data_IF_944038688555
#
_entry.id   IF_944038688555
#
_cell.length_a   1.000
_cell.length_b   1.000
_cell.length_c   1.000
_cell.angle_alpha   90.00
_cell.angle_beta   90.00
_cell.angle_gamma   90.00
#
_symmetry.space_group_name_H-M   'P 1'
#
loop_
_entity.id
_entity.type
_entity.pdbx_description
1 polymer ?
#
# COMPACT_ATOMS: atom_id res chain seq x y z
N UNK A 1 -70.03 34.74 -45.42
CA UNK A 1 -69.17 33.40 -45.69
C UNK A 1 -67.61 33.41 -45.66
N UNK A 2 -66.86 34.35 -46.15
CA UNK A 2 -65.78 34.21 -46.64
C UNK A 2 -64.64 34.88 -45.04
N UNK A 3 -65.79 35.09 -43.87
CA UNK A 3 -64.41 35.47 -42.82
C UNK A 3 -63.96 34.40 -42.05
N UNK A 4 -64.76 33.12 -42.00
CA UNK A 4 -64.77 31.79 -41.42
C UNK A 4 -64.02 31.31 -41.89
N UNK A 5 -63.65 31.39 -43.57
CA UNK A 5 -62.37 30.39 -44.12
C UNK A 5 -60.96 31.09 -43.62
N UNK A 6 -60.23 32.30 -43.66
CA UNK A 6 -59.08 32.65 -43.31
C UNK A 6 -58.69 32.60 -42.09
N UNK A 7 -59.94 32.63 -40.95
CA UNK A 7 -59.51 33.03 -39.84
C UNK A 7 -58.72 31.21 -39.31
N UNK A 8 -59.70 30.21 -39.70
CA UNK A 8 -59.32 29.18 -40.01
C UNK A 8 -57.97 28.73 -40.44
N UNK A 9 -57.57 29.35 -41.64
CA UNK A 9 -56.20 29.16 -42.25
C UNK A 9 -55.26 29.56 -41.59
N UNK A 10 -55.51 30.99 -40.85
CA UNK A 10 -54.23 31.31 -39.53
C UNK A 10 -53.86 30.86 -38.06
N UNK A 11 -54.77 30.01 -38.06
CA UNK A 11 -55.25 28.83 -36.86
C UNK A 11 -54.23 27.77 -37.30
N UNK A 12 -54.35 27.35 -37.97
CA UNK A 12 -53.14 26.54 -38.36
C UNK A 12 -52.01 26.60 -38.81
N UNK A 13 -51.57 27.94 -39.55
CA UNK A 13 -50.21 28.83 -39.89
C UNK A 13 -49.90 28.98 -37.94
N UNK A 14 -50.71 29.41 -37.06
CA UNK A 14 -49.95 29.69 -35.87
C UNK A 14 -49.86 28.53 -35.40
N UNK A 15 -50.93 27.30 -35.49
CA UNK A 15 -50.44 26.23 -34.88
C UNK A 15 -49.43 25.72 -35.41
N UNK A 16 -49.30 25.40 -36.81
CA UNK A 16 -47.99 25.18 -37.52
C UNK A 16 -46.46 25.64 -36.74
N UNK A 17 -46.15 27.27 -36.68
CA UNK A 17 -45.19 27.82 -36.05
C UNK A 17 -45.16 27.87 -34.81
N UNK A 18 -45.89 27.36 -33.89
CA UNK A 18 -45.65 27.17 -32.23
C UNK A 18 -45.22 26.09 -31.80
N UNK A 19 -44.92 24.88 -32.69
CA UNK A 19 -45.00 23.85 -32.09
C UNK A 19 -43.15 23.41 -32.43
N UNK A 20 -42.09 24.09 -32.97
CA UNK A 20 -40.53 23.94 -33.24
C UNK A 20 -39.91 24.75 -32.14
N UNK A 21 -40.24 24.87 -31.01
CA UNK A 21 -39.01 25.42 -30.06
C UNK A 21 -39.14 24.72 -28.73
N UNK A 22 -40.25 23.72 -28.61
CA UNK A 22 -40.07 23.32 -26.85
C UNK A 22 -39.04 21.89 -26.98
N UNK A 23 -38.42 21.19 -28.06
CA UNK A 23 -37.62 19.89 -28.06
C UNK A 23 -35.83 21.25 -28.03
N UNK A 24 -36.22 21.68 -28.03
CA UNK A 24 -34.46 22.67 -28.24
C UNK A 24 -33.53 22.42 -27.16
N UNK A 25 -34.50 23.10 -25.94
CA UNK A 25 -33.70 23.57 -24.97
C UNK A 25 -33.11 22.62 -23.86
N UNK A 26 -33.80 21.15 -23.64
CA UNK A 26 -33.78 19.95 -23.22
C UNK A 26 -32.55 19.20 -23.63
N UNK A 27 -31.88 19.28 -24.74
CA UNK A 27 -31.03 18.89 -25.59
C UNK A 27 -29.41 19.74 -25.02
N UNK A 28 -29.32 20.78 -24.92
CA UNK A 28 -28.39 21.50 -24.62
C UNK A 28 -28.07 21.71 -22.59
N UNK A 29 -29.07 21.33 -22.00
CA UNK A 29 -28.82 20.97 -20.85
C UNK A 29 -28.52 19.92 -20.23
N UNK A 30 -28.98 18.62 -21.03
CA UNK A 30 -28.09 17.40 -21.63
C UNK A 30 -26.75 17.31 -21.55
N UNK A 31 -26.12 18.33 -23.01
CA UNK A 31 -24.54 17.89 -23.19
C UNK A 31 -24.04 18.65 -22.08
N UNK A 32 -24.52 20.20 -21.55
CA UNK A 32 -23.74 20.48 -20.31
C UNK A 32 -23.84 19.63 -18.78
N UNK A 33 -24.69 19.32 -18.59
CA UNK A 33 -24.72 18.22 -18.10
C UNK A 33 -23.37 16.78 -17.82
N UNK A 34 -23.65 16.96 -18.79
CA UNK A 34 -22.78 15.34 -19.57
C UNK A 34 -21.23 16.37 -19.47
N UNK A 35 -20.76 17.29 -19.93
CA UNK A 35 -19.54 18.15 -19.85
C UNK A 35 -19.44 18.38 -18.57
N UNK A 36 -19.85 18.65 -17.30
CA UNK A 36 -19.69 19.13 -16.23
C UNK A 36 -19.37 17.50 -15.47
N UNK A 37 -20.02 16.16 -15.92
CA UNK A 37 -19.58 15.21 -15.13
C UNK A 37 -18.28 14.58 -15.66
N UNK A 38 -17.41 14.80 -16.67
CA UNK A 38 -16.65 14.58 -17.71
C UNK A 38 -15.34 14.88 -16.41
N UNK A 39 -15.88 16.59 -16.65
CA UNK A 39 -14.57 17.03 -15.47
C UNK A 39 -14.45 17.18 -14.04
N UNK A 40 -15.61 16.58 -13.79
CA UNK A 40 -16.12 15.91 -12.18
C UNK A 40 -14.94 14.48 -12.27
N UNK A 41 -14.77 13.55 -13.01
CA UNK A 41 -14.47 12.23 -13.06
C UNK A 41 -13.16 12.59 -13.34
N UNK A 42 -12.67 13.43 -14.21
CA UNK A 42 -10.85 13.71 -14.36
C UNK A 42 -10.84 14.46 -12.74
N UNK A 43 -10.99 15.24 -12.32
CA UNK A 43 -10.92 15.53 -10.67
C UNK A 43 -10.40 14.47 -10.07
N UNK A 44 -11.59 14.09 -9.84
CA UNK A 44 -11.99 12.55 -8.92
C UNK A 44 -10.83 11.20 -9.29
N UNK A 45 -10.74 11.65 -10.96
CA UNK A 45 -9.33 10.34 -10.69
C UNK A 45 -7.79 11.25 -10.31
N UNK A 46 -7.60 12.44 -10.34
CA UNK A 46 -6.38 12.98 -9.70
C UNK A 46 -6.52 13.15 -8.13
N UNK A 47 -7.96 13.28 -7.82
CA UNK A 47 -7.72 13.23 -6.38
C UNK A 47 -7.42 11.74 -5.84
N UNK A 48 -8.23 10.66 -6.43
CA UNK A 48 -7.91 9.28 -6.21
C UNK A 48 -6.49 8.88 -6.39
N UNK A 49 -5.88 9.37 -7.56
CA UNK A 49 -4.10 8.76 -7.87
C UNK A 49 -3.54 9.52 -6.12
N UNK A 50 -3.60 10.61 -5.77
CA UNK A 50 -3.30 11.16 -4.90
C UNK A 50 -3.14 10.74 -3.53
N UNK A 51 -4.38 10.50 -3.74
CA UNK A 51 -4.85 9.34 -2.06
C UNK A 51 -4.15 8.32 -2.18
N UNK A 52 -4.21 7.40 -3.18
CA UNK A 52 -3.88 5.80 -3.55
C UNK A 52 -1.88 6.22 -3.04
N UNK A 53 -1.32 7.45 -3.56
CA UNK A 53 0.14 7.66 -3.10
C UNK A 53 0.26 7.64 -1.83
N UNK A 54 -0.49 8.49 -1.39
CA UNK A 54 -0.30 8.45 0.12
C UNK A 54 -0.73 7.33 0.95
N UNK A 55 -1.80 6.42 0.85
CA UNK A 55 -2.45 4.95 1.17
C UNK A 55 -0.73 4.18 1.00
N UNK A 56 -0.30 4.26 0.01
CA UNK A 56 1.33 3.45 -0.13
C UNK A 56 2.06 3.96 0.63
N UNK A 57 2.33 5.22 0.48
CA UNK A 57 3.49 5.52 1.51
C UNK A 57 3.41 4.92 2.86
N UNK A 58 1.70 5.08 3.61
CA UNK A 58 2.11 5.18 4.65
C UNK A 58 1.63 3.21 5.34
N UNK A 59 1.61 2.87 4.45
CA UNK A 59 1.69 1.14 4.07
C UNK A 59 3.34 0.41 3.97
N UNK A 60 3.87 1.48 2.99
CA UNK A 60 5.32 0.92 3.18
C UNK A 60 5.93 1.59 4.29
N UNK A 61 5.90 2.56 4.92
CA UNK A 61 6.09 2.72 6.41
C UNK A 61 6.16 2.13 7.69
N UNK A 62 4.78 1.75 7.39
CA UNK A 62 4.16 0.09 8.31
C UNK A 62 4.84 -1.08 8.20
N UNK A 63 5.50 -1.54 7.12
CA UNK A 63 6.15 -2.54 6.42
C UNK A 63 7.52 -2.30 7.16
N UNK A 64 8.02 -1.65 6.50
CA UNK A 64 9.63 -0.80 7.37
C UNK A 64 9.77 -1.03 8.64
N UNK A 65 8.59 -0.35 9.38
CA UNK A 65 8.53 -0.76 10.73
C UNK A 65 8.45 -2.12 11.38
N UNK A 66 8.13 -3.02 10.99
CA UNK A 66 7.64 -4.42 10.99
C UNK A 66 8.61 -5.15 11.01
N UNK A 67 9.57 -4.91 9.59
CA UNK A 67 10.55 -5.49 9.19
C UNK A 67 12.28 -5.14 10.18
N UNK A 68 11.67 -4.13 10.45
CA UNK A 68 13.38 -3.36 11.39
C UNK A 68 12.87 -4.18 12.79
N UNK A 69 12.17 -4.03 13.52
CA UNK A 69 11.90 -4.21 14.46
C UNK A 69 11.85 -5.72 15.10
N UNK A 70 11.38 -6.82 13.91
CA UNK A 70 11.05 -8.56 13.85
C UNK A 70 11.83 -8.91 14.63
N UNK A 71 13.20 -9.21 13.87
CA UNK A 71 14.27 -9.46 14.68
C UNK A 71 15.33 -8.90 16.11
N UNK A 72 14.63 -7.84 16.27
CA UNK A 72 15.28 -7.13 17.84
C UNK A 72 14.13 -7.15 19.05
N UNK A 73 12.84 -7.77 18.75
CA UNK A 73 11.75 -8.05 19.91
C UNK A 73 12.27 -8.28 21.10
N UNK A 74 12.94 -9.46 21.42
CA UNK A 74 14.02 -9.83 22.27
C UNK A 74 14.61 -8.60 23.16
N UNK A 75 15.33 -7.64 22.13
CA UNK A 75 16.31 -6.69 22.71
C UNK A 75 15.16 -5.92 23.09
N UNK A 76 14.55 -5.41 22.39
CA UNK A 76 13.84 -4.15 22.45
C UNK A 76 12.83 -4.68 24.09
N UNK A 77 12.00 -5.75 24.19
CA UNK A 77 11.71 -5.92 25.11
C UNK A 77 12.43 -6.19 26.95
N UNK A 78 13.50 -6.07 26.41
CA UNK A 78 14.87 -6.48 27.76
C UNK A 78 14.88 -5.16 28.37
N UNK A 79 14.41 -3.75 27.55
CA UNK A 79 15.00 -2.21 27.59
C UNK A 79 12.79 -1.93 27.80
N UNK A 80 12.11 -1.54 29.01
CA UNK A 80 11.21 -0.48 29.17
C UNK A 80 10.98 1.08 28.16
N UNK A 81 12.30 1.28 28.21
CA UNK A 81 12.37 2.76 27.24
C UNK A 81 12.02 2.45 25.71
N UNK A 82 12.45 1.57 25.48
CA UNK A 82 12.69 1.09 23.98
C UNK A 82 11.10 0.19 23.79
N UNK A 83 10.64 -0.38 24.42
CA UNK A 83 9.47 -0.89 24.39
C UNK A 83 8.54 0.10 24.10
N UNK A 84 8.37 1.59 25.13
CA UNK A 84 7.36 2.32 25.41
C UNK A 84 7.22 2.89 23.94
N UNK A 85 8.73 3.46 23.74
CA UNK A 85 8.70 4.21 21.92
C UNK A 85 8.03 3.43 21.08
N UNK A 86 8.62 2.28 20.91
CA UNK A 86 8.28 1.00 20.04
C UNK A 86 6.42 0.92 19.67
N UNK A 87 6.52 0.66 20.50
CA UNK A 87 4.71 0.72 20.97
C UNK A 87 3.84 2.21 20.61
N UNK A 88 4.35 3.70 20.84
CA UNK A 88 3.95 4.69 19.77
C UNK A 88 4.01 4.95 19.00
N UNK A 89 5.45 4.81 18.58
CA UNK A 89 5.77 4.12 16.90
C UNK A 89 4.74 3.78 15.97
N UNK A 90 4.59 2.63 16.75
CA UNK A 90 3.75 1.25 16.05
C UNK A 90 2.23 1.84 16.29
N UNK A 91 1.79 2.32 17.01
CA UNK A 91 0.52 3.00 17.05
C UNK A 91 -0.46 4.55 16.03
N UNK A 92 1.28 5.27 15.90
CA UNK A 92 1.15 6.58 15.06
C UNK A 92 1.27 5.72 13.73
N UNK A 93 1.75 4.51 13.44
CA UNK A 93 2.17 3.77 11.78
C UNK A 93 0.83 3.25 11.55
N UNK A 94 -0.14 2.88 12.33
CA UNK A 94 -1.42 2.19 12.17
C UNK A 94 -2.67 2.61 12.48
N UNK A 95 -2.31 4.20 12.95
CA UNK A 95 -3.48 4.84 12.58
C UNK A 95 -3.30 5.56 11.43
N UNK A 96 -1.95 6.33 11.03
CA UNK A 96 -2.40 6.65 9.86
C UNK A 96 -2.13 5.92 8.50
N UNK A 97 -1.99 4.69 8.35
CA UNK A 97 -2.37 3.79 7.08
C UNK A 97 -3.73 3.44 7.03
N UNK A 98 -4.39 3.37 8.55
CA UNK A 98 -6.23 3.46 8.84
C UNK A 98 -6.63 4.29 8.23
N UNK A 99 -5.74 5.80 8.24
CA UNK A 99 -6.80 6.75 8.12
C UNK A 99 -6.67 7.13 6.31
N UNK A 100 -5.15 7.18 5.86
CA UNK A 100 -5.15 6.99 4.81
C UNK A 100 -5.78 6.09 3.90
N UNK A 101 -6.03 4.64 4.26
CA UNK A 101 -6.78 4.20 3.78
C UNK A 101 -8.25 4.09 3.62
N UNK A 102 -8.94 4.79 4.92
CA UNK A 102 -10.56 5.32 4.78
C UNK A 102 -10.30 6.58 3.80
N UNK A 103 -9.58 7.39 3.59
CA UNK A 103 -9.30 8.20 2.34
C UNK A 103 -9.49 8.04 1.32
N UNK A 104 -8.81 7.34 0.91
CA UNK A 104 -8.41 6.43 0.03
C UNK A 104 -10.03 6.02 -0.64
N UNK A 105 -10.74 5.13 0.14
CA UNK A 105 -11.93 4.69 0.06
C UNK A 105 -12.84 5.60 -0.10
N UNK A 106 -12.84 6.23 0.04
CA UNK A 106 -13.88 7.85 -0.03
C UNK A 106 -13.71 8.44 -1.31
N UNK A 107 -12.13 8.47 -1.73
CA UNK A 107 -12.40 8.92 -3.03
C UNK A 107 -12.51 8.33 -4.07
N UNK A 108 -12.31 7.08 -3.72
CA UNK A 108 -12.31 5.48 -4.85
C UNK A 108 -14.10 5.67 -5.06
N UNK A 109 -14.83 5.16 -4.33
CA UNK A 109 -16.11 5.39 -4.34
C UNK A 109 -16.56 6.69 -5.00
N UNK A 110 -16.21 7.82 -4.74
CA UNK A 110 -16.81 8.96 -5.54
C UNK A 110 -16.62 8.20 -6.94
N UNK A 111 -14.93 8.47 -6.68
CA UNK A 111 -14.54 8.31 -8.61
C UNK A 111 -15.24 6.95 -9.23
N UNK A 112 -15.83 6.03 -8.55
CA UNK A 112 -16.82 4.91 -8.87
C UNK A 112 -18.05 5.91 -10.06
N UNK A 113 -18.92 6.07 -8.67
CA UNK A 113 -19.83 6.96 -8.69
C UNK A 113 -20.26 7.78 -10.06
N UNK A 114 -18.64 8.60 -10.05
CA UNK A 114 -18.66 9.69 -11.70
C UNK A 114 -17.92 8.73 -12.77
N UNK A 115 -17.48 7.62 -12.48
CA UNK A 115 -16.98 7.20 -13.85
C UNK A 115 -18.22 6.61 -14.32
N UNK A 116 -19.02 6.10 -13.74
CA UNK A 116 -20.59 5.36 -14.14
C UNK A 116 -21.60 6.31 -14.86
N UNK A 117 -21.55 7.55 -14.13
CA UNK A 117 -22.34 8.63 -14.38
C UNK A 117 -21.46 9.10 -16.03
N UNK A 118 -20.27 9.23 -15.83
CA UNK A 118 -19.88 9.47 -17.26
C UNK A 118 -19.87 8.71 -18.54
N UNK A 119 -19.48 7.44 -18.28
CA UNK A 119 -20.21 6.21 -19.33
C UNK A 119 -21.32 6.53 -19.51
N UNK A 120 -22.44 6.32 -18.80
CA UNK A 120 -23.72 6.42 -19.23
C UNK A 120 -24.14 7.50 -20.32
N UNK A 121 -23.51 9.20 -20.11
CA UNK A 121 -23.12 10.04 -20.52
C UNK A 121 -22.76 10.07 -22.22
N UNK A 122 -21.92 8.97 -22.31
CA UNK A 122 -20.96 9.13 -23.14
C UNK A 122 -21.91 8.99 -24.61
N UNK A 123 -23.13 8.51 -24.76
CA UNK A 123 -24.09 8.87 -26.07
C UNK A 123 -24.73 9.67 -26.01
N UNK A 124 -24.56 10.77 -25.42
CA UNK A 124 -24.95 12.53 -25.38
C UNK A 124 -23.27 12.90 -25.47
N UNK A 125 -22.39 12.53 -25.78
CA UNK A 125 -21.32 13.13 -25.98
C UNK A 125 -20.56 12.68 -27.84
N UNK A 126 -21.72 11.91 -28.44
CA UNK A 126 -21.46 11.54 -30.03
C UNK A 126 -21.48 12.89 -30.75
N UNK A 127 -21.85 14.04 -30.59
CA UNK A 127 -21.75 15.01 -30.81
C UNK A 127 -20.47 15.98 -30.79
N UNK A 128 -19.53 15.52 -30.22
CA UNK A 128 -18.32 16.26 -29.95
C UNK A 128 -17.26 15.40 -29.89
N UNK A 129 -17.11 14.73 -28.38
CA UNK A 129 -15.95 14.05 -28.14
C UNK A 129 -15.72 12.75 -27.36
N UNK A 130 -16.09 12.04 -28.11
CA UNK A 130 -16.41 10.41 -27.20
C UNK A 130 -15.16 9.91 -26.89
N UNK A 131 -14.35 10.13 -27.89
CA UNK A 131 -12.77 9.81 -27.67
C UNK A 131 -12.24 9.86 -25.88
N UNK A 132 -12.44 11.33 -25.74
CA UNK A 132 -12.03 11.69 -24.97
C UNK A 132 -12.45 11.26 -23.52
N UNK A 133 -13.97 11.29 -23.89
CA UNK A 133 -14.71 10.47 -22.70
C UNK A 133 -14.53 9.12 -22.15
N UNK A 134 -14.43 8.38 -23.02
CA UNK A 134 -14.05 7.02 -23.38
C UNK A 134 -12.72 6.49 -22.28
N UNK A 135 -11.60 8.00 -22.67
CA UNK A 135 -10.36 7.50 -22.28
C UNK A 135 -10.34 7.86 -20.64
N UNK A 136 -11.00 8.99 -20.09
CA UNK A 136 -11.69 9.09 -18.92
C UNK A 136 -12.12 8.48 -18.14
N UNK A 137 -12.84 7.82 -18.45
CA UNK A 137 -13.43 6.41 -17.64
C UNK A 137 -12.23 5.35 -17.81
N UNK A 138 -11.62 5.12 -18.41
CA UNK A 138 -10.67 3.96 -18.72
C UNK A 138 -9.77 4.43 -17.53
N UNK A 139 -8.97 5.79 -17.84
CA UNK A 139 -8.32 6.52 -16.40
C UNK A 139 -9.01 6.32 -15.26
N UNK A 140 -10.18 6.82 -15.01
CA UNK A 140 -10.86 6.66 -13.49
C UNK A 140 -10.62 5.21 -13.41
N UNK A 141 -10.94 4.49 -13.89
CA UNK A 141 -10.77 3.19 -13.67
C UNK A 141 -9.42 2.01 -13.22
N UNK A 142 -8.24 2.77 -13.94
CA UNK A 142 -7.04 2.14 -13.45
C UNK A 142 -6.70 3.13 -12.37
N UNK A 143 -7.03 4.35 -11.94
CA UNK A 143 -7.12 4.70 -10.62
C UNK A 143 -7.90 4.04 -9.47
N UNK A 144 -8.94 3.61 -9.76
CA UNK A 144 -9.48 2.71 -8.90
C UNK A 144 -8.74 1.29 -8.23
N UNK A 145 -8.76 0.85 -9.57
CA UNK A 145 -8.12 -0.63 -9.68
C UNK A 145 -6.62 -0.07 -8.19
N UNK A 146 -5.65 0.82 -8.81
CA UNK A 146 -4.87 1.06 -8.23
C UNK A 146 -4.65 1.32 -6.73
N UNK A 147 -6.00 2.48 -6.33
CA UNK A 147 -6.75 2.73 -4.89
C UNK A 147 -6.68 1.63 -4.38
N UNK A 148 -7.48 0.23 -4.83
CA UNK A 148 -7.87 -0.73 -4.18
C UNK A 148 -6.49 -1.75 -3.42
N UNK A 149 -5.48 -1.77 -4.52
CA UNK A 149 -4.47 -2.28 -4.29
C UNK A 149 -3.58 -1.60 -3.06
N UNK A 150 -3.69 -0.28 -3.11
CA UNK A 150 -3.20 0.53 -2.14
C UNK A 150 -3.57 0.36 -1.11
N UNK A 151 -4.92 0.26 -0.87
CA UNK A 151 -5.66 -0.24 0.56
C UNK A 151 -5.73 -1.34 1.13
N UNK A 152 -5.27 -2.48 0.36
CA UNK A 152 -5.34 -3.83 0.90
C UNK A 152 -3.91 -3.48 1.48
N UNK A 153 -3.19 -2.95 1.18
CA UNK A 153 -1.53 -3.79 1.44
C UNK A 153 -1.47 -2.61 2.64
N UNK A 154 -1.56 -0.91 2.73
CA UNK A 154 -1.92 0.09 4.09
C UNK A 154 -2.52 -0.75 4.97
N UNK A 155 -3.65 -1.57 5.08
CA UNK A 155 -4.04 -2.11 5.82
C UNK A 155 -3.63 -3.36 6.20
N UNK A 156 -2.90 -4.43 5.56
CA UNK A 156 -2.11 -5.77 5.56
C UNK A 156 -1.34 -5.62 6.47
N UNK A 157 -0.52 -4.46 6.41
CA UNK A 157 0.71 -3.76 6.59
C UNK A 157 0.31 -2.64 8.21
N UNK A 158 -0.60 -2.38 8.57
CA UNK A 158 -1.44 -1.97 9.75
C UNK A 158 -1.55 -3.05 10.43
N UNK A 159 -1.98 -3.90 10.26
CA UNK A 159 -2.43 -5.56 10.92
C UNK A 159 -0.69 -5.99 11.26
N UNK A 160 -0.07 -6.22 10.27
CA UNK A 160 1.38 -6.55 11.03
C UNK A 160 2.02 -5.79 11.60
N UNK A 161 1.93 -4.47 11.83
CA UNK A 161 2.20 -3.69 12.35
C UNK A 161 1.70 -4.28 14.31
N UNK A 162 0.18 -4.05 14.32
CA UNK A 162 -0.43 -4.73 15.56
C UNK A 162 -0.02 -5.98 15.76
N UNK A 163 0.07 -6.97 14.71
CA UNK A 163 0.58 -7.99 15.59
C UNK A 163 2.23 -8.45 15.90
N UNK A 164 3.07 -7.19 15.62
CA UNK A 164 4.54 -7.24 16.01
C UNK A 164 4.47 -7.03 17.46
N UNK A 165 3.45 -6.07 17.65
CA UNK A 165 3.04 -5.38 18.88
C UNK A 165 2.17 -6.07 19.91
N UNK A 166 1.80 -7.24 19.37
CA UNK A 166 1.49 -8.03 20.77
C UNK A 166 2.52 -9.30 20.57
N UNK A 167 2.99 -9.48 19.53
CA UNK A 167 4.11 -10.24 20.01
C UNK A 167 5.91 -9.65 20.91
N UNK A 168 5.24 -8.14 21.05
CA UNK A 168 6.27 -7.18 22.17
C UNK A 168 6.13 -7.52 23.28
N UNK A 169 4.48 -7.32 23.52
CA UNK A 169 4.09 -7.67 24.85
C UNK A 169 4.33 -8.96 25.48
N UNK A 170 4.05 -9.91 24.46
CA UNK A 170 4.58 -11.45 25.37
C UNK A 170 5.90 -11.81 25.47
N UNK A 171 6.66 -10.87 24.55
CA UNK A 171 8.45 -11.21 25.18
C UNK A 171 8.72 -10.16 26.41
N UNK A 172 7.93 -9.24 26.53
CA UNK A 172 8.01 -8.11 28.15
C UNK A 172 7.49 -8.87 28.67
N UNK A 173 6.58 -10.41 28.70
CA UNK A 173 6.00 -11.07 29.73
C UNK A 173 6.77 -11.87 30.28
N UNK A 174 7.77 -12.38 28.96
CA UNK A 174 8.64 -13.58 28.88
C UNK A 174 9.89 -12.90 29.58
N UNK A 175 10.21 -12.22 29.15
CA UNK A 175 11.23 -11.39 29.66
C UNK A 175 11.61 -11.00 31.11
N UNK A 176 10.09 -10.59 32.18
CA UNK A 176 9.82 -10.34 33.54
C UNK A 176 9.94 -11.53 33.98
N UNK A 177 9.25 -13.01 33.39
CA UNK A 177 9.89 -14.19 34.20
C UNK A 177 11.09 -14.75 34.54
N UNK A 178 11.97 -14.32 33.35
CA UNK A 178 13.42 -15.09 33.43
C UNK A 178 14.33 -14.35 34.74
N UNK A 179 13.85 -13.02 34.60
CA UNK A 179 14.34 -11.88 35.84
C UNK A 179 14.38 -12.52 37.10
N UNK A 180 12.73 -12.81 37.12
CA UNK A 180 12.52 -13.90 39.10
C UNK A 180 13.20 -15.10 39.14
N UNK A 181 13.06 -16.13 37.52
CA UNK A 181 14.32 -16.87 38.44
C UNK A 181 15.20 -16.82 38.46
N UNK A 182 16.08 -15.92 37.93
CA UNK A 182 17.82 -15.99 38.00
C UNK A 182 17.71 -15.21 39.60
N UNK A 183 16.72 -14.00 39.61
CA UNK A 183 17.23 -13.68 41.32
C UNK A 183 16.30 -14.59 42.38
N UNK A 184 15.70 -15.82 41.98
CA UNK A 184 15.46 -17.00 42.93
C UNK A 184 16.43 -18.28 42.92
N UNK A 185 17.25 -17.74 42.30
CA UNK A 185 18.73 -18.85 42.52
C UNK A 185 19.39 -18.49 43.62
N UNK A 186 19.67 -19.58 44.71
CA UNK A 186 20.55 -19.76 46.05
C UNK A 186 21.16 -19.15 45.33
N UNK A 187 22.41 -18.15 46.21
CA UNK A 187 23.51 -17.85 46.03
C UNK A 187 24.30 -18.42 46.89
N UNK A 188 24.87 -19.90 46.09
CA UNK A 188 25.82 -20.87 46.87
C UNK A 188 26.75 -20.10 48.06
N UNK A 189 26.10 -20.04 49.35
CA UNK A 189 26.87 -19.83 50.37
C UNK A 189 27.92 -20.64 50.47
N UNK A 190 29.17 -20.21 49.88
CA UNK A 190 30.67 -20.51 50.00
C UNK A 190 31.12 -20.53 51.64
N UNK A 191 30.41 -20.92 52.96
CA UNK A 191 31.15 -21.29 54.29
C UNK A 191 31.98 -21.87 54.47
N UNK A 192 32.86 -20.55 53.96
CA UNK A 192 34.73 -21.22 54.05
C UNK A 192 34.61 -20.35 55.97
N UNK A 193 34.38 -21.28 56.73
CA UNK A 193 35.03 -21.70 57.86
C UNK A 193 36.24 -22.24 58.19
N UNK A 194 37.08 -21.73 58.14
CA UNK A 194 38.42 -21.82 59.29
C UNK A 194 39.53 -23.09 58.74
N UNK A 195 40.38 -22.53 58.59
CA UNK A 195 41.98 -23.29 59.99
C UNK A 195 42.30 -24.80 59.36
N UNK A 196 43.43 -25.03 58.94
CA UNK A 196 44.47 -25.77 59.28
C UNK A 196 45.55 -25.55 58.51
N UNK A 197 46.85 -25.12 59.00
CA UNK A 197 47.62 -25.11 57.96
C UNK A 197 48.55 -26.39 58.09
N UNK A 198 48.94 -26.75 57.00
CA UNK A 198 50.09 -27.54 56.40
C UNK A 198 51.19 -27.07 54.98
N UNK A 199 52.08 -26.29 55.92
CA UNK A 199 53.28 -26.34 54.66
C UNK A 199 54.06 -26.96 54.25
N UNK A 200 54.12 -27.01 52.90
CA UNK A 200 54.86 -27.98 51.69
C UNK A 200 55.14 -27.17 50.72
N UNK A 201 56.54 -26.57 50.45
CA UNK A 201 56.82 -26.06 49.35
C UNK A 201 57.27 -26.78 48.15
N UNK A 202 56.86 -26.52 47.25
CA UNK A 202 57.47 -26.29 46.09
C UNK A 202 56.59 -25.65 44.50
N UNK A 203 57.48 -25.03 43.82
CA UNK A 203 57.42 -24.59 42.57
C UNK A 203 56.95 -24.59 41.98
N UNK A 204 55.75 -23.33 41.04
CA UNK A 204 56.68 -22.87 40.01
C UNK A 204 55.63 -22.67 38.91
N UNK A 205 55.00 -21.22 37.94
CA UNK A 205 54.80 -21.04 37.37
C UNK A 205 53.97 -21.62 36.44
N UNK A 206 52.57 -20.45 36.66
CA UNK A 206 52.08 -19.46 35.45
C UNK A 206 50.95 -20.48 34.29
N UNK A 207 49.85 -20.49 34.16
CA UNK A 207 49.24 -20.99 33.01
C UNK A 207 48.19 -19.97 32.86
N UNK A 208 47.99 -18.82 32.35
CA UNK A 208 47.42 -17.63 31.67
C UNK A 208 46.08 -18.45 30.50
N UNK A 209 44.91 -18.53 31.22
CA UNK A 209 43.98 -18.63 29.96
C UNK A 209 43.51 -17.27 29.64
N UNK A 210 43.91 -17.03 28.80
CA UNK A 210 42.82 -16.19 27.99
C UNK A 210 42.06 -16.88 26.89
N UNK A 211 40.61 -16.91 26.88
CA UNK A 211 39.91 -16.86 25.68
C UNK A 211 40.14 -15.86 25.22
N UNK A 212 40.42 -16.30 23.32
CA UNK A 212 39.71 -15.53 22.23
C UNK A 212 40.07 -16.47 20.91
N UNK A 213 39.03 -16.88 20.30
CA UNK A 213 39.12 -16.79 19.19
C UNK A 213 40.30 -17.44 17.98
N UNK A 214 39.76 -18.65 16.98
CA UNK A 214 39.54 -18.87 16.10
C UNK A 214 38.84 -20.24 15.25
N UNK A 215 37.58 -20.36 15.13
CA UNK A 215 36.95 -21.00 13.97
C UNK A 215 36.39 -20.02 13.16
N UNK A 216 36.87 -20.11 12.13
CA UNK A 216 36.14 -19.01 10.93
C UNK A 216 36.14 -20.99 9.64
N UNK A 217 34.95 -21.78 10.22
CA UNK A 217 34.65 -22.40 9.05
C UNK A 217 33.48 -21.99 7.90
N UNK A 218 34.04 -21.79 6.94
CA UNK A 218 33.95 -21.74 5.43
C UNK A 218 32.48 -22.70 5.24
N UNK A 219 31.23 -22.07 5.55
CA UNK A 219 30.21 -22.76 4.70
C UNK A 219 30.03 -22.68 3.79
N UNK A 220 30.28 -23.43 2.91
CA UNK A 220 29.89 -22.76 1.55
C UNK A 220 29.17 -23.69 0.65
N UNK A 221 28.31 -23.65 0.93
CA UNK A 221 26.80 -24.10 0.80
C UNK A 221 26.59 -23.94 -0.50
N UNK A 222 26.55 -25.28 -1.17
CA UNK A 222 26.33 -25.24 -2.70
C UNK A 222 25.48 -25.50 -2.67
N UNK A 223 24.00 -24.94 -2.87
CA UNK A 223 22.89 -25.29 -3.02
C UNK A 223 22.29 -25.71 -4.27
N UNK A 224 21.98 -26.54 -4.35
CA UNK A 224 22.04 -27.68 -5.66
C UNK A 224 20.40 -27.43 -5.77
N UNK A 225 19.97 -26.44 -6.39
CA UNK A 225 18.25 -26.12 -6.78
C UNK A 225 17.59 -27.06 -7.59
N UNK A 226 17.29 -28.52 -7.28
CA UNK A 226 16.44 -29.27 -7.84
C UNK A 226 15.21 -28.91 -7.99
N UNK A 227 14.51 -28.32 -9.43
CA UNK A 227 13.48 -27.54 -9.93
C UNK A 227 13.24 -29.05 -10.36
N UNK A 228 12.36 -29.44 -9.97
CA UNK A 228 11.64 -30.80 -10.19
C UNK A 228 10.81 -30.03 -11.60
N UNK A 229 10.75 -30.22 -12.35
CA UNK A 229 9.98 -29.43 -13.94
C UNK A 229 7.99 -29.42 -13.58
N UNK A 230 7.70 -28.54 -13.34
CA UNK A 230 6.43 -28.53 -13.68
C UNK A 230 6.42 -26.74 -13.60
N UNK A 231 6.31 -25.89 -14.49
CA UNK A 231 5.62 -24.68 -14.35
C UNK A 231 6.87 -23.51 -14.79
N UNK A 232 8.07 -23.83 -15.60
CA UNK A 232 9.12 -22.71 -15.83
C UNK A 232 8.49 -21.70 -17.05
N UNK A 233 6.99 -21.98 -17.57
CA UNK A 233 6.72 -21.28 -18.84
C UNK A 233 6.08 -20.18 -18.27
N UNK A 234 5.25 -19.93 -17.19
CA UNK A 234 4.74 -18.82 -16.85
C UNK A 234 5.87 -17.69 -15.97
N UNK A 235 6.96 -18.35 -15.84
CA UNK A 235 7.82 -16.85 -15.52
C UNK A 235 8.19 -16.43 -16.41
N UNK A 236 8.63 -16.93 -18.08
CA UNK A 236 9.36 -16.88 -18.98
C UNK A 236 8.48 -15.70 -19.89
N UNK A 237 7.01 -16.03 -19.88
CA UNK A 237 6.32 -15.19 -20.64
C UNK A 237 5.84 -13.99 -20.18
N UNK A 238 6.18 -13.31 -18.94
CA UNK A 238 5.75 -11.87 -18.35
C UNK A 238 6.62 -10.90 -18.59
N UNK A 239 8.17 -11.35 -18.75
CA UNK A 239 8.82 -10.03 -19.29
C UNK A 239 9.83 -9.95 -20.48
N UNK A 240 8.76 -10.30 -21.15
CA UNK A 240 9.01 -9.94 -22.77
C UNK A 240 8.10 -9.18 -23.75
N UNK A 241 7.94 -8.14 -23.45
CA UNK A 241 7.01 -6.96 -23.99
C UNK A 241 6.60 -5.87 -23.01
N UNK A 242 7.89 -5.06 -23.12
CA UNK A 242 7.71 -3.44 -23.04
C UNK A 242 9.55 -2.78 -23.26
N UNK A 243 10.11 -3.01 -23.90
CA UNK A 243 11.73 -2.78 -23.72
C UNK A 243 11.76 -2.20 -25.22
N UNK A 244 10.95 -1.58 -26.22
CA UNK A 244 11.72 -0.33 -27.31
C UNK A 244 13.05 0.04 -26.75
N UNK A 245 13.97 -1.17 -26.90
CA UNK A 245 14.92 -0.08 -27.08
C UNK A 245 15.36 0.31 -28.69
N UNK A 246 15.19 1.06 -29.15
CA UNK A 246 15.72 1.64 -30.61
C UNK A 246 16.78 1.19 -30.65
N UNK A 247 17.67 0.43 -31.36
CA UNK A 247 19.46 0.57 -32.04
C UNK A 247 19.39 1.55 -33.23
N UNK A 248 19.99 1.90 -32.89
CA UNK A 248 20.83 3.48 -33.89
C UNK A 248 21.68 2.27 -34.71
N UNK A 249 21.39 2.33 -36.53
CA UNK A 249 21.98 1.73 -37.39
C UNK A 249 22.60 3.13 -38.34
N UNK A 250 23.69 3.18 -37.40
CA UNK A 250 24.99 4.31 -38.17
C UNK A 250 25.17 3.48 -39.31
N UNK A 251 24.10 4.08 -40.48
CA UNK A 251 25.24 4.06 -42.37
C UNK A 251 25.52 5.33 -42.80
N UNK A 252 26.76 5.17 -42.60
CA UNK A 252 28.07 5.97 -43.00
C UNK A 252 28.40 5.02 -43.62
N UNK A 253 28.57 5.47 -45.42
CA UNK A 253 29.85 5.55 -46.41
C UNK A 253 28.90 5.55 -47.87
N UNK A 254 30.25 6.16 -48.66
CA UNK A 254 31.02 7.50 -48.46
C UNK A 254 30.82 8.78 -49.76
#
# INVERSE_FOLDING_TARGET
>A
MLSCRVLCLLAIVLCCVGVTHAAASGHEELVKGAQQKFKETLRLKGECEEATKATRQAGEEAERFVLHNKDKLKTIAADPEEVKKTKIEGQELIENATKAAEKAKEVRDETITSKEKTYENVALYLLQDTEAAEKAVKDAESAIFDANTAIEVAETNAERVKTLLQELDDAVVAAKEKEKQVESQPHPQTNKTSLGEQQGHTEGNQTEQTQKEKQRQHYRSTVTINIHGDNLDALLSGAANNSGMALNDGSSSP
#
